data_IF_058712796057
#
_entry.id   IF_058712796057
#
_cell.length_a   1.000
_cell.length_b   1.000
_cell.length_c   1.000
_cell.angle_alpha   90.00
_cell.angle_beta   90.00
_cell.angle_gamma   90.00
#
_symmetry.space_group_name_H-M   'P 1'
#
loop_
_entity.id
_entity.type
_entity.pdbx_description
1 polymer ?
#
# COMPACT_ATOMS: atom_id res chain seq x y z
N UNK A 1 -1.70 -7.90 14.96
CA UNK A 1 -0.83 -7.53 15.65
C UNK A 1 0.70 -6.60 15.58
N UNK A 2 0.68 -5.33 15.42
CA UNK A 2 2.07 -5.19 14.49
C UNK A 2 3.38 -5.27 15.83
N UNK A 3 4.21 -6.22 15.19
CA UNK A 3 5.55 -6.70 15.78
C UNK A 3 5.95 -5.80 17.07
N UNK A 4 6.32 -5.76 18.22
CA UNK A 4 7.19 -5.01 19.37
C UNK A 4 8.69 -5.55 19.30
N UNK A 5 9.83 -4.39 19.28
CA UNK A 5 10.68 -4.50 19.69
C UNK A 5 11.08 -6.00 20.58
N UNK A 6 12.04 -6.35 19.64
CA UNK A 6 12.36 -8.27 20.55
C UNK A 6 11.55 -9.08 20.21
N UNK A 7 10.25 -8.86 19.63
CA UNK A 7 9.09 -10.08 19.17
C UNK A 7 10.08 -10.95 18.08
N UNK A 8 9.32 -12.00 17.62
CA UNK A 8 10.00 -13.11 16.93
C UNK A 8 9.21 -13.24 15.80
N UNK A 9 9.82 -13.04 14.36
CA UNK A 9 8.84 -12.94 13.47
C UNK A 9 9.16 -13.76 12.24
N UNK A 10 8.20 -14.23 11.54
CA UNK A 10 9.01 -15.00 10.65
C UNK A 10 8.46 -14.17 9.28
N UNK A 11 9.76 -13.86 8.25
CA UNK A 11 9.86 -13.22 7.27
C UNK A 11 9.98 -14.51 5.98
N UNK A 12 9.15 -14.29 4.80
CA UNK A 12 9.09 -15.50 3.97
C UNK A 12 9.50 -14.27 2.95
N UNK A 13 10.37 -14.97 2.04
CA UNK A 13 10.39 -14.49 0.42
C UNK A 13 10.13 -15.31 -0.74
N UNK A 14 8.76 -14.82 -1.52
CA UNK A 14 8.42 -14.95 -2.69
C UNK A 14 8.49 -14.89 -4.13
N UNK A 15 8.25 -15.55 -4.95
CA UNK A 15 8.40 -15.63 -6.23
C UNK A 15 7.21 -15.10 -6.80
N UNK A 16 7.21 -14.53 -7.63
CA UNK A 16 5.38 -14.64 -8.47
C UNK A 16 5.82 -15.18 -9.25
N UNK A 17 4.61 -15.90 -9.79
CA UNK A 17 4.80 -16.88 -11.45
C UNK A 17 4.57 -15.96 -12.16
N UNK A 18 4.88 -16.34 -13.57
CA UNK A 18 5.13 -15.90 -15.05
C UNK A 18 3.56 -15.50 -15.10
N UNK A 19 3.61 -14.03 -15.93
CA UNK A 19 2.36 -13.63 -15.99
C UNK A 19 0.78 -13.25 -15.49
N UNK A 20 1.26 -13.30 -14.40
CA UNK A 20 0.40 -12.70 -12.92
C UNK A 20 -0.08 -11.20 -13.96
N UNK A 21 -1.52 -10.90 -13.58
CA UNK A 21 -2.17 -9.85 -14.11
C UNK A 21 -2.66 -8.95 -13.34
N UNK A 22 -1.87 -8.46 -12.98
CA UNK A 22 -1.85 -7.10 -11.77
C UNK A 22 -2.21 -5.64 -11.54
N UNK A 23 -3.21 -5.13 -11.18
CA UNK A 23 -3.54 -3.34 -11.21
C UNK A 23 -3.00 -2.64 -10.48
N UNK A 24 -1.78 -1.87 -11.26
CA UNK A 24 -1.07 -1.05 -10.57
C UNK A 24 -1.19 -0.07 -10.35
N UNK A 25 -1.36 0.58 -8.65
CA UNK A 25 -1.84 2.03 -8.37
C UNK A 25 -0.46 2.49 -8.01
N UNK A 26 0.63 2.07 -8.14
CA UNK A 26 2.16 2.73 -7.68
C UNK A 26 2.41 3.45 -8.83
N UNK A 27 1.85 3.87 -9.90
CA UNK A 27 1.79 4.53 -11.18
C UNK A 27 2.29 5.66 -10.70
N UNK A 28 3.95 6.24 -10.73
CA UNK A 28 4.64 7.53 -10.44
C UNK A 28 4.55 8.61 -11.28
N UNK A 29 4.22 9.56 -10.45
CA UNK A 29 4.41 11.22 -11.51
C UNK A 29 5.56 10.82 -12.70
N UNK A 30 6.48 10.27 -12.46
CA UNK A 30 7.82 10.24 -13.76
C UNK A 30 7.14 9.33 -14.67
N UNK A 31 6.95 8.58 -14.37
CA UNK A 31 6.10 7.60 -16.12
C UNK A 31 4.95 8.11 -16.60
N UNK A 32 4.21 9.31 -15.94
CA UNK A 32 3.23 9.74 -16.23
C UNK A 32 3.39 11.33 -17.14
N UNK A 33 4.23 11.63 -16.76
CA UNK A 33 5.08 13.20 -17.50
C UNK A 33 5.50 12.38 -19.05
N UNK A 34 5.74 11.39 -19.33
CA UNK A 34 6.25 10.94 -20.64
C UNK A 34 4.36 10.61 -21.80
N UNK A 35 3.53 10.28 -20.98
CA UNK A 35 2.24 10.27 -21.15
C UNK A 35 1.60 11.57 -21.60
N UNK A 36 1.47 12.02 -20.76
CA UNK A 36 1.17 13.65 -20.36
C UNK A 36 1.68 14.44 -21.62
N UNK A 37 2.79 14.35 -22.13
CA UNK A 37 3.73 15.38 -23.18
C UNK A 37 3.32 14.91 -24.21
N UNK A 38 2.84 13.36 -24.34
CA UNK A 38 2.23 13.26 -25.96
C UNK A 38 1.25 12.86 -26.12
N UNK A 39 0.04 13.62 -25.31
CA UNK A 39 -1.04 13.48 -24.97
C UNK A 39 -1.80 14.65 -25.46
N UNK A 40 -3.02 14.81 -26.17
CA UNK A 40 -3.81 16.50 -26.52
C UNK A 40 -4.58 16.50 -25.40
N UNK A 41 -4.40 15.97 -24.16
CA UNK A 41 -5.76 16.33 -22.99
C UNK A 41 -4.53 16.16 -22.22
N UNK A 42 -3.59 16.95 -22.11
CA UNK A 42 -2.60 16.76 -20.84
C UNK A 42 -3.66 17.14 -19.51
N UNK A 43 -4.63 18.47 -19.36
CA UNK A 43 -5.05 17.81 -17.97
C UNK A 43 -6.04 17.18 -17.14
N UNK A 44 -7.00 16.30 -18.54
CA UNK A 44 -7.52 14.90 -18.07
C UNK A 44 -6.68 14.11 -17.77
N UNK A 45 -5.43 13.84 -18.45
CA UNK A 45 -4.59 12.60 -17.90
C UNK A 45 -3.71 13.12 -16.39
N UNK A 46 -3.21 14.32 -16.31
CA UNK A 46 -2.84 14.95 -15.13
C UNK A 46 -3.89 14.59 -13.95
N UNK A 47 -5.23 14.72 -13.88
CA UNK A 47 -6.25 14.49 -13.05
C UNK A 47 -6.62 13.22 -12.89
N UNK A 48 -6.25 12.11 -13.45
CA UNK A 48 -6.34 10.29 -13.80
C UNK A 48 -5.50 10.33 -12.88
N UNK A 49 -3.92 10.74 -12.84
CA UNK A 49 -2.85 10.26 -12.05
C UNK A 49 -2.85 10.73 -10.79
N UNK A 50 -3.42 12.26 -10.66
CA UNK A 50 -3.85 12.25 -9.23
C UNK A 50 -4.49 11.83 -8.47
N UNK A 51 -5.63 10.93 -9.13
CA UNK A 51 -6.64 10.06 -8.51
C UNK A 51 -6.02 8.99 -8.22
N UNK A 52 -5.31 8.40 -9.33
CA UNK A 52 -4.45 6.84 -8.72
C UNK A 52 -3.57 7.08 -7.41
N UNK A 53 -2.58 8.55 -7.49
CA UNK A 53 -1.82 8.73 -6.37
C UNK A 53 -2.34 8.91 -5.35
N UNK A 54 -3.81 9.67 -5.04
CA UNK A 54 -4.45 9.56 -3.82
C UNK A 54 -5.10 8.42 -3.18
N UNK A 55 -5.59 7.91 -4.05
CA UNK A 55 -6.24 6.63 -3.93
C UNK A 55 -5.32 5.76 -3.71
N UNK A 56 -3.51 5.67 -4.39
CA UNK A 56 -2.81 4.62 -3.77
C UNK A 56 -2.62 4.94 -1.82
N UNK A 57 -2.51 6.58 -1.70
CA UNK A 57 -1.95 7.22 -0.91
C UNK A 57 -2.93 6.66 0.57
N UNK A 58 -4.65 6.43 0.31
CA UNK A 58 -5.68 6.39 0.73
C UNK A 58 -5.75 4.79 1.63
N UNK A 59 -5.25 3.98 0.58
CA UNK A 59 -5.07 2.84 1.00
C UNK A 59 -4.23 2.59 1.56
N UNK A 60 -3.23 3.07 1.40
CA UNK A 60 -1.54 2.73 2.40
C UNK A 60 -1.80 2.75 3.91
N UNK A 61 -2.78 4.03 4.30
CA UNK A 61 -3.03 4.72 5.59
C UNK A 61 -3.17 3.59 6.59
N UNK A 62 -2.34 3.93 7.67
CA UNK A 62 -2.28 2.72 8.85
C UNK A 62 -3.86 3.14 9.67
N UNK A 63 -4.84 1.54 10.05
CA UNK A 63 -5.84 1.69 10.18
C UNK A 63 -5.41 1.79 11.49
N UNK A 64 -5.71 2.80 12.66
CA UNK A 64 -5.87 3.20 13.87
C UNK A 64 -6.73 2.27 14.60
N UNK A 65 -6.15 1.89 15.56
CA UNK A 65 -7.53 0.67 16.70
C UNK A 65 -8.74 2.03 17.29
N UNK A 66 -8.45 3.13 16.67
CA UNK A 66 -9.51 4.10 17.15
C UNK A 66 -10.02 4.96 16.31
N UNK A 67 -10.10 4.77 15.29
CA UNK A 67 -10.62 4.63 14.03
C UNK A 67 -11.19 4.07 14.08
N UNK A 68 -13.05 4.61 13.45
CA UNK A 68 -13.78 3.90 12.95
C UNK A 68 -13.47 2.70 11.58
N UNK A 69 -13.63 1.60 12.14
CA UNK A 69 -13.49 0.19 11.69
C UNK A 69 -14.11 0.38 10.18
N UNK A 70 -14.79 1.77 9.59
CA UNK A 70 -15.59 1.60 8.31
C UNK A 70 -15.18 2.31 7.59
N UNK A 71 -13.98 2.94 7.29
CA UNK A 71 -13.69 3.77 6.23
C UNK A 71 -12.86 3.03 4.76
N UNK A 72 -11.58 2.62 5.57
CA UNK A 72 -10.13 2.45 4.79
C UNK A 72 -10.63 1.13 4.51
N UNK A 73 -10.89 0.18 5.54
CA UNK A 73 -10.74 -1.62 5.47
C UNK A 73 -12.10 -1.57 4.51
N UNK A 74 -12.87 -1.24 4.40
CA UNK A 74 -13.88 -1.12 3.15
C UNK A 74 -13.90 -0.77 2.21
N UNK A 75 -12.53 0.36 1.79
CA UNK A 75 -12.31 1.22 0.73
C UNK A 75 -11.54 -0.06 0.17
N UNK A 76 -10.51 -0.54 1.29
CA UNK A 76 -9.70 -1.74 0.46
C UNK A 76 -10.21 -3.19 -0.06
N UNK A 77 -11.65 -3.61 0.47
CA UNK A 77 -12.36 -4.49 0.08
C UNK A 77 -13.17 -4.74 -0.54
N UNK A 78 -13.79 -3.16 -0.95
CA UNK A 78 -13.93 -3.12 -2.09
C UNK A 78 -13.80 -3.09 -3.14
N UNK A 79 -12.44 -2.15 -3.50
CA UNK A 79 -11.59 -2.27 -4.78
C UNK A 79 -11.09 -3.51 -4.56
N UNK A 80 -10.57 -4.24 -4.22
CA UNK A 80 -10.25 -5.74 -3.72
C UNK A 80 -11.24 -6.59 -4.82
N UNK A 81 -12.46 -6.77 -4.61
CA UNK A 81 -13.94 -7.28 -4.85
C UNK A 81 -13.94 -6.86 -6.44
N UNK A 82 -13.98 -5.51 -6.58
CA UNK A 82 -14.24 -4.89 -8.10
C UNK A 82 -12.88 -5.41 -9.15
N UNK A 83 -11.69 -5.24 -8.40
CA UNK A 83 -10.89 -5.56 -9.19
C UNK A 83 -10.54 -6.89 -9.85
N UNK A 84 -10.89 -7.83 -8.42
CA UNK A 84 -10.77 -9.20 -8.65
C UNK A 84 -12.00 -9.51 -9.90
N UNK A 85 -13.28 -8.94 -9.60
CA UNK A 85 -14.98 -9.00 -10.31
C UNK A 85 -13.91 -9.32 -12.45
N UNK A 86 -13.20 -8.22 -11.91
CA UNK A 86 -12.45 -7.79 -14.12
C UNK A 86 -11.35 -8.89 -14.44
N UNK A 87 -11.46 -9.47 -13.33
CA UNK A 87 -10.32 -10.90 -13.91
C UNK A 87 -9.02 -10.28 -13.59
N UNK A 88 -8.38 -9.25 -12.85
CA UNK A 88 -7.29 -9.20 -12.16
C UNK A 88 -6.89 -10.52 -11.26
N UNK A 89 -5.41 -10.69 -11.22
CA UNK A 89 -4.93 -11.43 -9.72
C UNK A 89 -4.47 -11.07 -8.61
N UNK A 90 -4.25 -9.56 -8.83
CA UNK A 90 -3.90 -8.89 -7.37
C UNK A 90 -3.94 -7.61 -7.63
N UNK A 91 -3.46 -6.33 -7.07
CA UNK A 91 -2.88 -4.96 -7.22
C UNK A 91 -1.38 -4.22 -6.31
N UNK A 92 -1.06 -3.76 -6.78
CA UNK A 92 0.09 -2.66 -6.40
C UNK A 92 -0.57 -1.63 -5.69
N UNK A 93 0.35 -0.86 -4.95
CA UNK A 93 0.56 0.20 -4.75
C UNK A 93 1.27 0.79 -4.01
N UNK A 94 1.70 2.25 -3.62
CA UNK A 94 2.76 2.47 -2.76
C UNK A 94 2.89 2.05 -1.30
N UNK A 95 3.82 1.96 -0.46
CA UNK A 95 4.16 1.75 0.77
C UNK A 95 4.06 3.07 1.54
N UNK A 96 3.13 3.08 2.72
CA UNK A 96 3.26 4.36 3.70
C UNK A 96 4.60 4.48 4.73
N UNK A 97 4.95 2.87 5.09
CA UNK A 97 6.10 2.44 5.77
C UNK A 97 7.16 3.02 5.27
N UNK A 98 7.65 3.12 4.32
CA UNK A 98 9.12 2.62 3.70
C UNK A 98 8.68 3.27 1.83
N UNK A 99 9.96 3.55 1.22
CA UNK A 99 10.03 3.69 -0.38
C UNK A 99 10.14 2.50 -0.64
N UNK A 100 8.71 1.31 -0.77
CA UNK A 100 8.53 0.11 -1.27
C UNK A 100 7.14 0.27 -1.67
N UNK A 101 6.81 -0.74 -2.08
CA UNK A 101 5.17 -1.67 -2.88
C UNK A 101 5.22 -2.72 -2.21
N UNK A 102 3.56 -2.54 -1.80
CA UNK A 102 2.48 -3.46 -1.25
C UNK A 102 1.90 -4.01 -2.53
N UNK A 103 1.46 -5.41 -2.20
CA UNK A 103 1.18 -6.42 -3.31
C UNK A 103 -0.01 -6.65 -2.59
N UNK A 104 -1.19 -6.95 -3.21
CA UNK A 104 -2.13 -7.75 -2.62
C UNK A 104 -2.36 -8.67 -4.09
N UNK A 105 -2.43 -10.30 -3.53
CA UNK A 105 -2.75 -11.40 -4.85
C UNK A 105 -4.08 -11.88 -3.95
N UNK A 106 -4.65 -12.01 -5.18
CA UNK A 106 -6.23 -12.73 -4.75
C UNK A 106 -6.15 -14.50 -4.30
N UNK A 107 -4.95 -14.83 -4.74
CA UNK A 107 -4.28 -16.35 -5.11
C UNK A 107 -3.77 -16.63 -4.60
N UNK A 108 -3.85 -17.50 -3.64
CA UNK A 108 -2.37 -18.23 -3.18
C UNK A 108 -1.40 -18.87 -4.21
N UNK A 109 -2.31 -18.90 -5.36
CA UNK A 109 -1.72 -20.01 -6.73
C UNK A 109 -0.64 -19.19 -7.21
N UNK A 110 -0.52 -17.81 -6.78
CA UNK A 110 0.04 -16.76 -7.81
C UNK A 110 1.51 -16.66 -6.97
N UNK A 111 1.65 -17.61 -5.85
CA UNK A 111 3.23 -17.50 -5.61
C UNK A 111 3.89 -18.47 -5.44
N UNK A 112 5.17 -18.45 -5.09
CA UNK A 112 6.13 -19.90 -4.72
C UNK A 112 6.98 -19.59 -3.40
N UNK A 113 6.93 -20.35 -2.61
CA UNK A 113 7.51 -19.66 -1.34
C UNK A 113 9.16 -20.23 -1.65
N UNK A 114 10.04 -19.26 -1.63
CA UNK A 114 11.55 -19.17 -1.63
C UNK A 114 12.00 -19.58 -0.82
N UNK A 115 12.02 -19.38 0.37
CA UNK A 115 12.49 -19.81 1.96
C UNK A 115 11.54 -18.97 2.62
N UNK A 116 11.93 -19.63 4.03
CA UNK A 116 11.60 -18.38 5.85
C UNK A 116 12.23 -18.33 6.54
N UNK A 117 12.58 -17.17 7.10
CA UNK A 117 13.28 -17.21 7.99
C UNK A 117 12.81 -16.73 9.49
N UNK A 118 13.25 -16.83 10.45
CA UNK A 118 12.88 -16.13 11.90
C UNK A 118 13.30 -15.07 11.99
N UNK A 119 13.38 -13.95 12.39
CA UNK A 119 13.81 -12.67 13.15
C UNK A 119 13.29 -12.54 13.89
N UNK A 120 14.12 -11.85 14.53
CA UNK A 120 13.96 -10.74 15.92
C UNK A 120 13.98 -9.39 15.29
N UNK A 121 12.63 -8.87 16.11
CA UNK A 121 12.56 -7.12 15.63
C UNK A 121 13.65 -6.77 16.22
N UNK A 122 14.68 -5.65 15.78
CA UNK A 122 15.89 -5.09 16.54
C UNK A 122 15.43 -3.71 16.77
N UNK A 123 14.56 -2.81 15.97
CA UNK A 123 14.52 -1.43 16.56
C UNK A 123 13.08 -1.41 15.86
N UNK A 124 11.89 0.00 16.63
CA UNK A 124 11.19 0.08 15.53
C UNK A 124 11.67 2.07 15.61
N UNK A 125 11.29 2.63 14.62
CA UNK A 125 11.48 4.22 14.79
C UNK A 125 9.78 4.47 14.45
N UNK A 126 9.99 5.66 15.55
CA UNK A 126 8.63 6.94 15.68
C UNK A 126 9.26 8.33 15.29
N UNK A 127 8.39 8.76 14.49
CA UNK A 127 8.68 9.85 13.98
C UNK A 127 6.73 10.66 14.92
N UNK A 128 7.58 11.82 15.48
CA UNK A 128 5.92 12.40 16.16
C UNK A 128 5.79 13.99 15.54
N UNK A 129 4.71 14.09 15.66
CA UNK A 129 4.80 15.56 15.22
C UNK A 129 3.85 15.67 16.44
N UNK A 130 3.97 17.00 16.77
CA UNK A 130 3.47 17.77 18.34
C UNK A 130 2.10 18.49 17.62
N UNK A 131 0.59 17.83 17.97
CA UNK A 131 -0.50 18.01 17.61
C UNK A 131 -1.50 19.47 18.41
N UNK A 132 -0.80 19.40 20.04
CA UNK A 132 -1.65 20.37 20.70
C UNK A 132 -0.09 21.07 22.11
N UNK A 133 -0.64 21.87 22.41
CA UNK A 133 0.31 22.76 23.85
C UNK A 133 -0.78 22.39 25.29
N UNK A 134 -0.38 21.60 26.22
CA UNK A 134 -1.09 21.40 27.35
C UNK A 134 -0.20 21.86 28.15
N UNK A 135 -0.44 23.11 29.14
CA UNK A 135 -0.10 24.02 29.78
C UNK A 135 -0.67 23.55 30.88
N UNK A 136 -0.03 22.73 32.01
CA UNK A 136 -0.49 22.72 33.08
C UNK A 136 -0.43 23.52 34.22
N UNK A 137 -1.80 24.37 34.43
CA UNK A 137 -2.03 25.31 35.09
C UNK A 137 -1.80 24.93 36.58
N UNK A 138 -1.14 24.96 37.30
CA UNK A 138 -0.87 25.15 38.66
C UNK A 138 -1.85 25.96 39.56
#
# INVERSE_FOLDING_TARGET
MRPWCGAEVTIGDFELMDNIFTMDFSYSSQMSLFKVINSEQSETVMSEIAFFDNLSDEMSKPISPNESYLDIYQLNLLLTEVIKSVGYEGMIFNSSLSDGLNVVLFSQECIDIVKTDIYKVHSIKYDFLKTDDYTVVE
#
